data_IF_893297729529
#
_entry.id   IF_893297729529
#
_cell.length_a   1.000
_cell.length_b   1.000
_cell.length_c   1.000
_cell.angle_alpha   90.00
_cell.angle_beta   90.00
_cell.angle_gamma   90.00
#
_symmetry.space_group_name_H-M   'P 1'
#
loop_
_entity.id
_entity.type
_entity.pdbx_description
1 polymer ?
#
# COMPACT_ATOMS: atom_id res chain seq x y z
N UNK A 1 -18.62 -11.48 9.72
CA UNK A 1 -17.36 -10.98 9.69
C UNK A 1 -16.20 -12.13 9.43
N UNK A 2 -15.35 -12.15 8.46
CA UNK A 2 -14.86 -12.85 8.03
C UNK A 2 -12.96 -11.84 8.23
N UNK A 3 -11.54 -12.42 8.60
CA UNK A 3 -10.81 -11.94 8.48
C UNK A 3 -9.72 -12.45 7.72
N UNK A 4 -9.58 -12.10 6.38
CA UNK A 4 -8.76 -12.42 5.37
C UNK A 4 -6.97 -12.02 5.54
N UNK A 5 -5.83 -12.78 6.11
CA UNK A 5 -4.84 -12.53 6.26
C UNK A 5 -3.57 -13.56 5.43
N UNK A 6 -2.35 -12.70 4.89
CA UNK A 6 -1.49 -13.69 4.20
C UNK A 6 -0.86 -14.46 4.96
N UNK A 7 0.05 -15.62 4.66
CA UNK A 7 0.56 -16.66 5.20
C UNK A 7 1.72 -16.24 6.34
N UNK A 8 2.55 -14.61 5.91
CA UNK A 8 3.49 -14.29 6.18
C UNK A 8 3.43 -13.62 7.69
N UNK A 9 2.66 -13.57 7.83
CA UNK A 9 1.74 -12.66 9.28
C UNK A 9 1.72 -13.70 10.08
N UNK A 10 2.15 -12.89 11.38
CA UNK A 10 2.21 -13.68 13.22
C UNK A 10 0.72 -13.34 13.29
N UNK A 11 -0.27 -13.94 13.49
CA UNK A 11 -1.73 -13.54 13.93
C UNK A 11 -1.69 -14.51 15.31
N UNK A 12 -2.22 -14.26 16.37
CA UNK A 12 -3.14 -14.58 17.60
C UNK A 12 -4.42 -14.75 17.32
N UNK A 13 -5.35 -15.87 16.69
CA UNK A 13 -6.26 -16.21 16.53
C UNK A 13 -7.45 -15.40 17.25
N UNK A 14 -8.57 -15.03 17.03
CA UNK A 14 -9.97 -14.54 17.43
C UNK A 14 -10.49 -15.66 18.08
N UNK A 15 -10.85 -15.70 18.89
CA UNK A 15 -12.04 -16.79 19.21
C UNK A 15 -13.32 -16.29 18.85
N UNK A 16 -13.16 -14.88 18.44
CA UNK A 16 -14.74 -14.43 17.91
C UNK A 16 -14.81 -14.14 16.62
N UNK A 17 -13.83 -14.07 15.69
CA UNK A 17 -13.65 -13.67 14.50
C UNK A 17 -12.93 -14.65 13.69
N UNK A 18 -13.25 -15.94 12.80
CA UNK A 18 -12.31 -16.80 12.37
C UNK A 18 -12.01 -15.67 11.12
N UNK A 19 -10.67 -16.97 10.91
CA UNK A 19 -9.34 -16.07 10.18
C UNK A 19 -9.46 -17.04 8.97
N UNK A 20 -9.14 -16.53 7.62
CA UNK A 20 -8.45 -17.69 7.01
C UNK A 20 -7.29 -16.76 6.75
N UNK A 21 -6.51 -18.23 6.03
CA UNK A 21 -5.12 -17.51 5.88
C UNK A 21 -4.96 -18.14 4.39
N UNK A 22 -4.55 -17.28 3.50
CA UNK A 22 -4.06 -17.67 2.32
C UNK A 22 -2.44 -17.79 1.55
N UNK A 23 -1.85 -18.62 0.67
CA UNK A 23 -0.66 -18.85 1.13
C UNK A 23 0.12 -17.75 0.48
N UNK A 24 1.44 -17.17 0.87
CA UNK A 24 2.27 -16.11 0.28
C UNK A 24 3.79 -16.67 -0.06
N UNK A 25 4.52 -16.26 -0.91
CA UNK A 25 5.71 -16.93 -0.66
C UNK A 25 6.51 -16.36 0.30
N UNK A 26 6.26 -15.80 1.55
CA UNK A 26 7.06 -14.98 2.52
C UNK A 26 7.21 -15.72 4.00
N UNK A 27 8.42 -15.66 4.19
CA UNK A 27 8.29 -16.17 5.75
C UNK A 27 7.31 -15.31 7.11
N UNK A 28 7.29 -16.13 8.02
CA UNK A 28 6.50 -15.30 9.16
C UNK A 28 7.05 -14.17 9.78
N UNK A 29 7.28 -12.55 9.68
CA UNK A 29 7.35 -11.78 10.50
C UNK A 29 8.47 -10.88 8.95
N UNK A 30 8.77 -11.59 7.93
CA UNK A 30 9.09 -10.97 6.89
C UNK A 30 8.89 -9.04 6.69
N UNK A 31 7.81 -8.90 7.07
CA UNK A 31 7.38 -7.61 6.38
C UNK A 31 7.66 -6.84 7.48
N UNK A 32 8.14 -7.34 8.86
CA UNK A 32 8.70 -6.27 9.44
C UNK A 32 10.25 -6.29 9.88
N UNK A 33 10.98 -7.66 9.86
CA UNK A 33 12.21 -8.09 9.47
C UNK A 33 12.97 -7.24 8.45
N UNK A 34 12.37 -7.17 7.13
CA UNK A 34 13.33 -6.37 5.89
C UNK A 34 12.59 -4.94 5.20
N UNK A 35 10.75 -5.56 5.38
CA UNK A 35 10.20 -4.05 4.61
C UNK A 35 10.21 -2.48 5.46
N UNK A 36 9.49 -3.10 6.87
CA UNK A 36 9.83 -1.89 7.81
C UNK A 36 11.32 -1.22 8.45
N UNK A 37 11.97 -2.44 8.24
CA UNK A 37 13.06 -2.41 8.86
C UNK A 37 14.12 -1.32 7.70
N UNK A 38 14.00 -1.75 6.16
CA UNK A 38 14.53 -0.72 5.25
C UNK A 38 13.52 0.95 5.22
N UNK A 39 12.43 1.16 5.45
CA UNK A 39 11.65 2.37 5.77
C UNK A 39 12.62 2.94 7.11
N UNK A 40 12.53 2.53 8.05
CA UNK A 40 13.35 2.79 9.38
C UNK A 40 14.95 3.16 8.87
N UNK A 41 15.30 2.48 8.08
CA UNK A 41 16.66 2.77 7.76
C UNK A 41 17.04 4.03 6.86
N UNK A 42 15.67 4.46 6.33
CA UNK A 42 15.95 5.42 5.81
C UNK A 42 16.30 5.22 3.81
N UNK A 43 16.15 4.12 3.76
CA UNK A 43 16.15 3.33 2.15
C UNK A 43 15.12 3.38 1.52
N UNK A 44 14.84 4.58 1.05
CA UNK A 44 13.23 5.06 0.14
C UNK A 44 13.21 3.97 -0.88
N UNK A 45 14.48 4.15 -1.88
CA UNK A 45 14.45 3.73 -2.66
C UNK A 45 14.16 2.05 -3.28
N UNK A 46 15.31 1.30 -1.93
CA UNK A 46 14.59 0.01 -2.01
C UNK A 46 13.68 -0.37 -1.47
N UNK A 47 12.94 0.46 -0.51
CA UNK A 47 11.68 0.30 0.31
C UNK A 47 10.70 0.07 -1.17
N UNK A 48 10.69 1.26 -1.75
CA UNK A 48 9.58 1.67 -2.73
C UNK A 48 9.94 0.38 -3.61
N UNK A 49 10.77 0.18 -4.23
CA UNK A 49 10.89 -1.25 -5.13
C UNK A 49 10.37 -2.49 -4.69
N UNK A 50 10.89 -2.71 -3.80
CA UNK A 50 10.37 -4.05 -2.85
C UNK A 50 9.10 -3.82 -2.18
N UNK A 51 8.48 -2.91 -2.00
CA UNK A 51 6.84 -2.36 -2.07
C UNK A 51 6.35 -2.82 -3.12
N UNK A 52 6.36 -2.39 -4.66
CA UNK A 52 6.13 -2.62 -5.90
C UNK A 52 5.59 -4.26 -5.87
N UNK A 53 7.05 -4.98 -5.59
CA UNK A 53 7.25 -6.17 -6.12
C UNK A 53 6.50 -7.22 -5.00
N UNK A 54 6.41 -6.60 -3.99
CA UNK A 54 5.50 -7.43 -3.20
C UNK A 54 3.79 -6.98 -2.94
N UNK A 55 3.26 -5.73 -3.45
CA UNK A 55 2.19 -5.42 -4.21
C UNK A 55 1.82 -7.32 -4.99
N UNK A 56 2.56 -7.16 -6.08
CA UNK A 56 2.27 -8.06 -7.19
C UNK A 56 2.28 -9.33 -6.70
N UNK A 57 3.26 -9.75 -5.89
CA UNK A 57 3.18 -10.99 -5.35
C UNK A 57 2.17 -11.50 -4.74
N UNK A 58 1.27 -10.63 -3.91
CA UNK A 58 0.71 -10.66 -3.08
C UNK A 58 -0.85 -10.61 -3.97
N UNK A 59 -1.13 -9.93 -5.02
CA UNK A 59 -2.34 -10.11 -5.67
C UNK A 59 -2.00 -11.12 -6.61
N UNK A 60 -1.30 -11.42 -7.12
CA UNK A 60 -1.36 -13.05 -7.65
C UNK A 60 -1.02 -14.11 -6.96
N UNK A 61 -0.58 -14.59 -5.82
CA UNK A 61 -1.20 -15.44 -4.40
C UNK A 61 -2.30 -14.95 -4.38
N UNK A 62 -3.23 -14.17 -4.09
CA UNK A 62 -4.42 -13.87 -3.48
C UNK A 62 -5.54 -14.22 -5.00
N UNK A 63 -4.86 -13.86 -6.07
CA UNK A 63 -6.18 -14.27 -7.30
C UNK A 63 -5.99 -15.54 -7.34
N UNK A 64 -4.87 -16.41 -7.15
CA UNK A 64 -4.81 -17.93 -7.66
C UNK A 64 -5.34 -18.95 -6.25
N UNK A 65 -5.61 -17.60 -5.36
CA UNK A 65 -6.65 -18.53 -3.84
C UNK A 65 -7.67 -18.73 -4.28
N UNK A 66 -8.65 -19.76 -5.55
CA UNK A 66 -9.92 -20.19 -5.37
C UNK A 66 -11.06 -20.26 -4.36
N UNK A 67 -10.33 -20.80 -3.06
CA UNK A 67 -11.32 -20.70 -2.20
C UNK A 67 -11.54 -19.58 -1.44
N UNK A 68 -10.71 -18.71 -1.06
CA UNK A 68 -10.53 -17.11 -0.75
C UNK A 68 -11.44 -16.51 -1.42
N UNK A 69 -11.48 -16.54 -3.03
CA UNK A 69 -12.21 -15.84 -4.10
C UNK A 69 -13.54 -16.17 -4.05
N UNK A 70 -13.91 -17.70 -3.65
CA UNK A 70 -15.41 -17.84 -3.86
C UNK A 70 -16.41 -17.45 -2.63
N UNK A 71 -15.58 -17.90 -1.52
CA UNK A 71 -15.98 -17.25 0.07
C UNK A 71 -16.68 -15.55 -0.25
N UNK A 72 -15.64 -14.87 -0.74
CA UNK A 72 -15.53 -13.33 -0.79
C UNK A 72 -16.41 -13.05 -1.49
N UNK A 73 -17.17 -13.62 -2.37
CA UNK A 73 -18.59 -12.89 -3.30
C UNK A 73 -19.67 -13.27 -2.49
N UNK A 74 -19.88 -13.67 -1.38
CA UNK A 74 -20.94 -13.69 -0.68
C UNK A 74 -20.97 -12.43 0.52
N UNK A 75 -19.99 -11.35 0.56
CA UNK A 75 -20.01 -10.78 1.32
C UNK A 75 -20.35 -8.84 1.08
N UNK A 76 -20.38 -8.34 1.41
CA UNK A 76 -21.83 -7.10 1.45
C UNK A 76 -20.63 -5.86 1.49
N UNK A 77 -19.70 -5.77 2.22
CA UNK A 77 -18.26 -4.78 2.59
C UNK A 77 -17.12 -5.60 2.72
N UNK A 78 -15.93 -4.97 2.23
CA UNK A 78 -14.60 -4.94 2.58
C UNK A 78 -13.62 -4.13 3.36
N UNK A 79 -13.46 -4.39 4.23
CA UNK A 79 -12.63 -3.66 4.84
C UNK A 79 -11.10 -3.97 4.80
N UNK A 80 -10.30 -2.97 4.37
CA UNK A 80 -8.96 -3.79 3.96
C UNK A 80 -7.85 -2.81 4.51
N UNK A 81 -6.41 -2.84 4.69
CA UNK A 81 -5.61 -2.19 4.80
C UNK A 81 -4.88 -1.81 3.98
N UNK A 82 -4.16 -0.43 3.74
CA UNK A 82 -3.59 0.19 2.01
C UNK A 82 -2.19 -0.97 1.86
N UNK A 83 -1.99 -1.80 2.79
CA UNK A 83 -0.84 -2.31 2.03
C UNK A 83 -1.57 -3.48 1.66
N UNK A 84 -3.24 -4.18 1.81
CA UNK A 84 -3.48 -5.40 1.20
C UNK A 84 -4.43 -4.93 -0.65
N UNK A 85 -4.14 -4.08 -0.91
CA UNK A 85 -4.36 -3.24 -1.97
C UNK A 85 -5.35 -4.53 -3.61
N UNK A 86 -4.32 -5.26 -3.53
CA UNK A 86 -5.07 -6.62 -4.69
C UNK A 86 -6.37 -7.24 -3.85
N UNK A 87 -6.27 -7.97 -2.77
CA UNK A 87 -7.19 -8.38 -2.50
C UNK A 87 -8.66 -7.75 -2.45
N UNK A 88 -8.59 -6.38 -2.08
CA UNK A 88 -10.02 -5.85 -1.91
C UNK A 88 -10.33 -4.65 -3.08
N UNK A 89 -9.20 -4.11 -3.51
CA UNK A 89 -9.52 -2.81 -4.93
C UNK A 89 -9.86 -3.73 -6.02
N UNK A 90 -9.06 -4.90 -5.99
CA UNK A 90 -9.14 -5.60 -7.98
C UNK A 90 -10.46 -6.79 -7.54
N UNK A 91 -10.28 -7.61 -6.43
CA UNK A 91 -11.94 -7.95 -6.64
C UNK A 91 -13.32 -7.17 -6.43
N UNK A 92 -13.25 -6.42 -5.10
CA UNK A 92 -14.06 -5.38 -4.69
C UNK A 92 -14.99 -3.89 -5.76
N UNK A 93 -14.22 -3.59 -6.82
CA UNK A 93 -14.30 -3.44 -7.91
C UNK A 93 -15.28 -4.44 -9.01
N UNK A 94 -14.69 -5.61 -9.46
CA UNK A 94 -15.35 -6.19 -10.15
C UNK A 94 -16.45 -7.02 -9.79
N UNK A 95 -16.65 -6.98 -8.67
CA UNK A 95 -18.03 -7.33 -8.03
C UNK A 95 -18.61 -6.91 -6.87
N UNK A 96 -18.56 -5.66 -7.62
CA UNK A 96 -19.11 -3.96 -7.22
C UNK A 96 -19.55 -4.50 -5.61
N UNK A 97 -18.85 -4.91 -4.53
CA UNK A 97 -18.95 -4.95 -3.35
C UNK A 97 -18.03 -3.92 -2.83
N UNK A 98 -19.05 -3.04 -1.88
CA UNK A 98 -18.48 -2.00 -1.15
C UNK A 98 -17.22 -2.25 -0.18
N UNK A 99 -16.10 -0.67 -0.28
CA UNK A 99 -14.93 -1.11 -0.13
C UNK A 99 -14.68 0.21 1.40
N UNK A 100 -13.74 -0.37 2.04
CA UNK A 100 -13.38 0.51 3.32
C UNK A 100 -11.75 0.28 3.36
N UNK A 101 -11.20 1.20 3.24
CA UNK A 101 -10.13 1.51 3.35
C UNK A 101 -9.43 1.51 4.81
N UNK A 102 -8.89 1.21 5.24
CA UNK A 102 -7.87 1.84 6.41
C UNK A 102 -6.19 1.61 6.31
N UNK A 103 -6.15 3.37 6.33
CA UNK A 103 -4.26 3.98 6.33
C UNK A 103 -4.07 3.83 7.39
N UNK A 104 -3.52 3.17 7.81
CA UNK A 104 -2.50 3.32 8.97
C UNK A 104 -0.57 4.27 9.04
N UNK A 105 -1.02 4.42 7.86
CA UNK A 105 0.40 4.92 7.69
C UNK A 105 0.20 6.81 7.83
N UNK A 106 0.81 7.71 7.80
CA UNK A 106 1.34 9.06 7.87
C UNK A 106 0.11 9.56 6.41
N UNK A 107 -0.59 10.55 6.23
CA UNK A 107 -1.21 11.67 5.60
C UNK A 107 -0.18 11.78 4.19
N UNK A 108 0.79 11.90 4.30
CA UNK A 108 2.25 12.24 3.64
C UNK A 108 3.02 10.38 2.83
N UNK A 109 2.60 9.65 3.24
CA UNK A 109 3.05 8.18 2.77
C UNK A 109 2.74 7.91 1.28
N UNK A 110 3.44 7.43 0.85
CA UNK A 110 3.53 6.77 -0.66
C UNK A 110 2.13 6.59 -1.28
N UNK A 111 1.20 6.32 -0.45
CA UNK A 111 0.40 6.19 -0.69
C UNK A 111 -1.24 6.97 -0.63
N UNK A 112 -0.54 8.18 -0.10
CA UNK A 112 -1.45 9.23 0.25
C UNK A 112 -2.02 10.17 -0.65
N UNK A 113 -1.57 10.08 -1.72
CA UNK A 113 -1.96 11.02 -2.89
C UNK A 113 -3.06 10.21 -3.50
N UNK A 114 -3.37 8.72 -3.57
CA UNK A 114 -4.62 8.49 -4.06
C UNK A 114 -5.62 8.66 -3.47
N UNK A 115 -5.81 9.18 -2.16
CA UNK A 115 -7.02 9.00 -0.97
C UNK A 115 -7.25 11.30 -0.94
N UNK A 116 -6.79 11.73 -2.48
CA UNK A 116 -7.51 13.01 -2.68
C UNK A 116 -6.93 13.72 -1.11
N UNK A 117 -6.06 13.66 -0.31
CA UNK A 117 -5.24 14.36 0.61
C UNK A 117 -4.57 15.61 0.05
N UNK A 118 -5.18 16.83 1.07
CA UNK A 118 -4.13 17.85 -0.02
C UNK A 118 -2.90 17.89 0.68
N UNK A 119 -2.21 17.74 -0.31
CA UNK A 119 -0.39 17.75 -0.23
C UNK A 119 -0.16 18.94 -0.53
N UNK A 120 -0.15 19.99 0.19
CA UNK A 120 0.61 21.72 -1.12
C UNK A 120 1.69 21.35 -0.74
N UNK A 121 2.59 21.61 -1.74
CA UNK A 121 4.03 21.47 -2.56
C UNK A 121 4.73 22.38 -1.65
N UNK A 122 4.35 23.24 -0.95
CA UNK A 122 5.23 24.57 -0.18
C UNK A 122 5.09 24.34 0.91
N UNK A 123 4.86 23.35 1.26
CA UNK A 123 4.81 22.76 3.02
C UNK A 123 4.84 21.21 3.31
N UNK A 124 4.79 20.51 2.60
CA UNK A 124 4.65 19.05 2.26
C UNK A 124 5.90 18.14 1.45
N UNK A 125 6.83 17.98 2.08
CA UNK A 125 8.16 17.35 1.38
C UNK A 125 7.78 16.33 0.29
N UNK A 126 8.38 16.36 -1.08
CA UNK A 126 7.69 15.03 -1.34
C UNK A 126 9.07 13.99 -0.88
N UNK A 127 8.65 12.64 -1.54
CA UNK A 127 9.56 11.67 -1.08
C UNK A 127 10.28 10.98 -1.03
N UNK A 128 11.18 11.64 -2.09
CA UNK A 128 12.16 11.86 -2.23
C UNK A 128 13.77 12.29 -2.12
N UNK A 129 13.30 13.61 -0.95
CA UNK A 129 13.83 15.21 -1.04
C UNK A 129 14.28 15.23 0.03
N UNK A 130 14.19 14.39 0.81
CA UNK A 130 14.64 14.04 2.35
C UNK A 130 14.56 15.51 3.04
N UNK A 131 13.34 16.58 2.71
CA UNK A 131 12.99 17.98 3.06
C UNK A 131 12.45 17.80 4.64
N UNK A 132 12.40 18.43 5.54
CA UNK A 132 11.02 18.36 6.57
C UNK A 132 9.74 19.03 6.14
N UNK A 133 8.58 19.16 6.91
CA UNK A 133 7.90 20.04 7.33
C UNK A 133 8.34 21.40 7.19
N UNK A 134 9.36 21.79 7.50
CA UNK A 134 10.44 23.24 7.86
C UNK A 134 11.09 23.56 6.46
N UNK A 135 11.10 23.71 5.57
CA UNK A 135 11.35 24.26 4.24
C UNK A 135 11.74 25.72 4.13
N UNK A 136 12.66 26.36 4.21
CA UNK A 136 13.72 27.48 3.21
C UNK A 136 12.59 27.82 2.58
N UNK A 137 12.94 29.15 1.39
CA UNK A 137 12.72 29.44 0.29
C UNK A 137 13.33 28.63 -0.85
N UNK A 138 14.14 28.45 -0.77
CA UNK A 138 15.07 27.81 -1.59
C UNK A 138 14.68 26.12 -1.51
N UNK A 139 14.87 25.71 -0.63
CA UNK A 139 13.72 23.90 -0.31
C UNK A 139 12.41 23.97 -0.96
N UNK A 140 11.87 24.76 -1.41
CA UNK A 140 10.01 24.52 -1.09
C UNK A 140 10.34 24.88 -2.87
N UNK A 141 11.61 25.63 -3.40
CA UNK A 141 11.61 25.81 -4.64
C UNK A 141 12.40 24.37 -5.78
N UNK A 142 13.10 23.69 -4.80
CA UNK A 142 13.52 22.38 -5.14
C UNK A 142 12.41 21.42 -5.03
N UNK A 143 11.72 21.37 -3.99
CA UNK A 143 10.50 20.59 -3.61
C UNK A 143 9.40 20.76 -4.82
N UNK A 144 9.36 21.86 -4.94
CA UNK A 144 8.59 22.14 -6.41
C UNK A 144 9.30 21.56 -7.69
N UNK A 145 10.21 21.63 -7.90
CA UNK A 145 10.90 21.06 -8.88
C UNK A 145 10.67 19.32 -8.87
N UNK A 146 10.92 18.58 -7.72
CA UNK A 146 10.91 17.47 -7.25
C UNK A 146 9.47 17.20 -7.84
N UNK A 147 8.22 17.84 -7.38
CA UNK A 147 7.11 17.43 -7.29
C UNK A 147 6.83 17.23 -8.93
N UNK A 148 7.12 18.33 -9.81
CA UNK A 148 7.00 18.76 -11.36
C UNK A 148 8.05 17.38 -11.65
N UNK A 149 8.88 16.86 -11.67
CA UNK A 149 9.52 15.85 -12.12
C UNK A 149 8.91 14.47 -12.09
N UNK A 150 8.43 14.15 -10.93
CA UNK A 150 7.80 12.78 -10.02
C UNK A 150 6.45 12.95 -11.27
N UNK A 151 5.34 14.22 -11.17
CA UNK A 151 4.11 14.29 -12.35
C UNK A 151 4.98 13.74 -13.83
N UNK A 152 5.76 14.32 -14.33
CA UNK A 152 6.46 13.87 -15.53
C UNK A 152 6.72 12.43 -15.85
N UNK A 153 7.50 11.85 -15.01
CA UNK A 153 7.52 10.48 -15.09
C UNK A 153 6.40 9.63 -15.14
N UNK A 154 5.30 10.00 -13.82
CA UNK A 154 4.08 9.34 -14.03
C UNK A 154 3.02 9.15 -15.23
N UNK A 155 3.20 10.37 -15.56
CA UNK A 155 3.03 10.75 -17.38
C UNK A 155 3.12 9.66 -18.29
N UNK A 156 4.54 9.56 -18.66
CA UNK A 156 5.25 8.97 -19.27
C UNK A 156 5.17 7.46 -18.62
N UNK A 157 4.99 7.31 -17.52
CA UNK A 157 4.54 5.70 -16.94
C UNK A 157 3.29 5.09 -17.74
N UNK A 158 2.27 6.45 -17.57
CA UNK A 158 0.83 5.91 -18.04
C UNK A 158 0.78 5.94 -19.18
N UNK A 159 1.83 6.26 -20.72
CA UNK A 159 1.52 6.26 -21.90
C UNK A 159 1.38 5.11 -22.65
N UNK A 160 2.55 4.39 -21.50
CA UNK A 160 2.99 2.53 -21.89
C UNK A 160 2.13 1.00 -21.73
N UNK A 161 0.88 1.85 -20.98
CA UNK A 161 -0.22 0.89 -20.57
C UNK A 161 -1.64 1.18 -21.29
#
# INVERSE_FOLDING_TARGET
LYWFVPSSHKIKPSEKVPHKIYQVPYQPGWLENDLVRREIEGDKLQYIMMMSEVQTVICESFLNSADVLKELKDFDLIVYDSLAVCPATLFGERHNIPRVESIPLPPNAPFAFNHMIPMPVSYVPQLFTGLSDKMTFLERVVNLGAYLGSRFIMNIAKTDQ
#
